data_IF_914177014800
#
_entry.id   IF_914177014800
#
_cell.length_a   1.000
_cell.length_b   1.000
_cell.length_c   1.000
_cell.angle_alpha   90.00
_cell.angle_beta   90.00
_cell.angle_gamma   90.00
#
_symmetry.space_group_name_H-M   'P 1'
#
loop_
_entity.id
_entity.type
_entity.pdbx_description
1 polymer ?
#
# COMPACT_ATOMS: atom_id res chain seq x y z
N UNK A 1 -9.40 -7.72 19.90
CA UNK A 1 -9.40 -7.96 18.94
C UNK A 1 -9.58 -6.42 17.75
N UNK A 2 -8.29 -6.49 17.04
CA UNK A 2 -8.13 -4.65 16.87
C UNK A 2 -9.87 -4.41 15.60
N UNK A 3 -10.02 -3.04 16.05
CA UNK A 3 -10.67 -3.05 14.78
C UNK A 3 -10.59 -1.49 14.80
N UNK A 4 -10.74 -0.72 13.50
CA UNK A 4 -10.75 0.82 13.12
C UNK A 4 -11.79 1.20 14.21
N UNK A 5 -11.44 2.65 14.08
CA UNK A 5 -12.24 3.54 15.29
C UNK A 5 -12.81 4.36 13.67
N UNK A 6 -14.23 3.82 12.98
CA UNK A 6 -14.61 4.18 11.80
C UNK A 6 -15.27 5.72 12.59
N UNK A 7 -14.89 6.32 13.17
CA UNK A 7 -15.54 7.77 13.36
C UNK A 7 -14.49 8.50 12.86
N UNK A 8 -13.74 8.20 12.69
CA UNK A 8 -12.65 9.32 11.47
C UNK A 8 -12.21 8.80 10.40
N UNK A 9 -13.12 8.47 10.07
CA UNK A 9 -13.36 7.31 8.39
C UNK A 9 -14.15 8.44 7.74
N UNK A 10 -14.38 9.56 6.86
CA UNK A 10 -15.04 9.97 5.92
C UNK A 10 -15.17 9.52 4.68
N UNK A 11 -16.91 8.67 4.24
CA UNK A 11 -16.44 8.27 2.90
C UNK A 11 -17.66 9.56 2.21
N UNK A 12 -17.40 10.02 1.19
CA UNK A 12 -17.72 11.09 0.74
C UNK A 12 -19.39 10.87 0.26
N UNK A 13 -19.48 9.83 -0.43
CA UNK A 13 -20.80 9.25 -1.39
C UNK A 13 -20.92 7.93 -1.35
N UNK A 14 -22.14 7.54 -0.42
CA UNK A 14 -22.37 6.36 0.23
C UNK A 14 -23.08 5.60 -1.21
N UNK A 15 -23.21 6.20 -2.09
CA UNK A 15 -23.86 5.53 -3.41
C UNK A 15 -23.14 4.76 -4.16
N UNK A 16 -21.49 5.32 -4.26
CA UNK A 16 -20.42 4.89 -4.88
C UNK A 16 -19.20 4.11 -4.47
N UNK A 17 -19.24 4.50 -3.15
CA UNK A 17 -18.06 4.04 -2.02
C UNK A 17 -18.47 3.25 -0.79
N UNK A 18 -18.23 2.17 -0.32
CA UNK A 18 -18.54 1.74 1.27
C UNK A 18 -16.90 1.51 2.29
N UNK A 19 -17.02 0.98 2.95
CA UNK A 19 -16.34 0.32 3.91
C UNK A 19 -15.88 -0.65 3.63
N UNK A 20 -15.07 -1.21 3.32
CA UNK A 20 -14.66 -2.51 3.30
C UNK A 20 -14.90 -3.59 4.63
N UNK A 21 -15.78 -4.56 4.58
CA UNK A 21 -15.95 -5.73 5.76
C UNK A 21 -14.69 -6.07 5.94
N UNK A 22 -13.68 -6.37 5.21
CA UNK A 22 -12.72 -7.22 5.31
C UNK A 22 -11.47 -6.12 6.05
N UNK A 23 -11.36 -6.79 7.42
CA UNK A 23 -10.41 -6.30 8.57
C UNK A 23 -9.11 -6.32 8.40
N UNK A 24 -8.89 -7.70 7.86
CA UNK A 24 -7.55 -8.56 7.74
C UNK A 24 -7.83 -9.47 8.90
N UNK A 25 -6.62 -9.88 9.18
CA UNK A 25 -6.24 -11.50 9.91
C UNK A 25 -5.59 -10.88 11.17
N UNK A 26 -5.13 -11.99 11.78
CA UNK A 26 -4.64 -11.66 13.47
C UNK A 26 -3.49 -10.77 13.42
N UNK A 27 -2.61 -11.22 12.10
CA UNK A 27 -1.12 -10.68 12.36
C UNK A 27 -1.41 -9.40 11.14
N UNK A 28 -2.17 -9.15 10.31
CA UNK A 28 -2.52 -7.93 9.80
C UNK A 28 -3.54 -7.75 8.97
N UNK A 29 -3.59 -6.00 10.20
CA UNK A 29 -5.37 -5.49 9.55
C UNK A 29 -5.01 -4.83 8.42
N UNK A 30 -6.61 -4.92 8.13
CA UNK A 30 -6.49 -4.01 6.92
C UNK A 30 -7.86 -2.92 7.33
N UNK A 31 -7.51 -2.22 6.80
CA UNK A 31 -8.70 -0.72 6.55
C UNK A 31 -8.38 -0.60 5.03
N UNK A 32 -9.77 -0.21 4.41
CA UNK A 32 -9.97 -0.08 3.16
C UNK A 32 -11.29 0.15 2.62
N UNK A 33 -11.88 1.07 1.28
CA UNK A 33 -12.92 1.32 1.16
C UNK A 33 -13.19 0.70 -0.05
N UNK A 34 -13.81 -0.27 -0.61
CA UNK A 34 -14.24 -0.22 -2.06
C UNK A 34 -15.38 0.87 -2.44
N UNK A 35 -14.83 1.17 -3.97
CA UNK A 35 -15.43 2.05 -4.78
C UNK A 35 -16.10 1.35 -6.37
N UNK A 36 -16.79 1.96 -6.51
CA UNK A 36 -17.77 1.75 -7.93
C UNK A 36 -16.72 2.35 -9.22
N UNK A 37 -16.23 1.89 -9.94
CA UNK A 37 -15.32 2.19 -11.26
C UNK A 37 -16.46 2.40 -12.05
N UNK A 38 -15.96 3.69 -13.44
CA UNK A 38 -16.98 3.78 -14.68
C UNK A 38 -16.69 2.82 -15.33
N UNK A 39 -17.39 2.02 -15.69
CA UNK A 39 -17.68 0.82 -16.60
C UNK A 39 -17.28 1.14 -17.85
N UNK A 40 -17.97 2.54 -18.28
CA UNK A 40 -17.84 3.36 -19.70
C UNK A 40 -16.22 3.63 -20.12
N UNK A 41 -15.12 3.33 -19.22
CA UNK A 41 -13.63 3.59 -19.29
C UNK A 41 -13.09 2.64 -19.32
N UNK A 42 -13.30 1.65 -19.80
CA UNK A 42 -12.41 0.58 -20.02
C UNK A 42 -12.62 0.13 -21.66
N UNK A 43 -12.06 -0.63 -21.80
CA UNK A 43 -11.83 -1.31 -23.24
C UNK A 43 -11.10 0.08 -23.88
N UNK A 44 -10.21 0.59 -23.33
CA UNK A 44 -9.63 1.45 -24.08
C UNK A 44 -9.78 2.51 -24.53
N UNK A 45 -11.31 2.82 -23.63
CA UNK A 45 -12.62 4.79 -24.12
C UNK A 45 -11.75 5.20 -23.09
N UNK A 46 -10.83 5.09 -22.03
CA UNK A 46 -10.37 6.38 -21.26
C UNK A 46 -9.67 6.17 -20.28
N UNK A 47 -8.88 6.80 -19.93
CA UNK A 47 -8.29 6.82 -18.54
C UNK A 47 -9.11 7.08 -17.49
N UNK A 48 -8.65 6.38 -16.10
CA UNK A 48 -8.98 7.14 -14.84
C UNK A 48 -8.14 7.28 -14.40
N UNK A 49 -8.18 8.63 -13.69
CA UNK A 49 -7.01 9.00 -12.87
C UNK A 49 -7.55 8.37 -11.26
N UNK A 50 -6.44 8.37 -10.56
CA UNK A 50 -6.69 7.54 -9.77
C UNK A 50 -5.20 8.41 -8.63
N UNK A 51 -5.78 8.87 -7.24
CA UNK A 51 -4.42 10.11 -6.74
C UNK A 51 -5.30 9.76 -5.25
N UNK A 52 -3.82 9.66 -4.07
CA UNK A 52 -3.92 10.03 -2.78
C UNK A 52 -3.37 11.36 -2.25
N UNK A 53 -3.37 11.27 -1.56
CA UNK A 53 -3.04 12.82 -0.78
C UNK A 53 -2.52 11.88 0.66
N UNK A 54 -1.74 12.25 1.21
CA UNK A 54 -1.56 12.22 2.68
C UNK A 54 -0.53 12.81 3.60
N UNK A 55 -0.50 13.03 5.21
CA UNK A 55 0.25 14.17 5.61
C UNK A 55 0.92 12.75 7.15
N UNK A 56 2.27 12.69 6.96
CA UNK A 56 2.38 11.35 7.53
C UNK A 56 2.57 11.33 9.34
N UNK A 57 2.57 10.60 9.97
CA UNK A 57 2.50 10.94 11.37
C UNK A 57 1.67 10.55 12.20
N UNK A 58 1.26 11.02 13.44
CA UNK A 58 0.13 10.31 14.23
C UNK A 58 -0.95 11.15 14.30
N UNK A 59 -0.69 12.44 13.86
CA UNK A 59 -1.52 13.33 13.63
C UNK A 59 -2.47 13.70 12.00
N UNK A 60 -1.50 12.55 10.93
CA UNK A 60 -1.42 12.45 9.82
C UNK A 60 -2.74 12.01 9.08
N UNK A 61 -3.34 12.44 7.63
CA UNK A 61 -4.68 11.34 7.26
C UNK A 61 -3.91 11.02 6.17
N UNK A 62 -4.86 10.11 5.14
CA UNK A 62 -4.67 9.82 4.26
C UNK A 62 -5.89 10.05 3.01
N UNK A 63 -5.98 10.76 2.44
CA UNK A 63 -7.17 11.08 1.15
C UNK A 63 -7.05 10.18 0.13
N UNK A 64 -8.37 9.52 -0.43
CA UNK A 64 -8.17 8.46 -1.25
C UNK A 64 -9.42 9.54 -2.73
N UNK A 65 -8.87 9.67 -4.25
CA UNK A 65 -9.64 10.23 -5.15
C UNK A 65 -9.75 8.52 -6.48
N UNK A 66 -10.88 9.13 -6.87
CA UNK A 66 -11.28 8.12 -8.26
C UNK A 66 -11.69 9.35 -8.91
N UNK A 67 -11.07 9.62 -10.15
CA UNK A 67 -11.36 11.14 -10.74
C UNK A 67 -10.96 12.63 -10.49
N UNK A 68 -11.74 13.07 -10.28
CA UNK A 68 -11.40 14.42 -9.71
C UNK A 68 -12.23 14.56 -8.03
N UNK A 69 -12.90 13.22 -7.85
CA UNK A 69 -14.06 13.63 -6.97
C UNK A 69 -13.08 12.53 -5.39
N UNK A 70 -13.31 13.25 -4.39
CA UNK A 70 -12.58 12.33 -3.13
C UNK A 70 -13.30 11.15 -3.02
N UNK A 71 -13.06 9.88 -2.80
CA UNK A 71 -13.85 8.48 -2.38
C UNK A 71 -13.82 8.62 -0.66
N UNK A 72 -12.84 8.54 -0.03
CA UNK A 72 -12.68 8.86 1.04
C UNK A 72 -11.59 9.11 1.65
N UNK A 73 -11.19 9.36 3.14
CA UNK A 73 -10.26 9.71 3.80
C UNK A 73 -10.38 9.10 5.48
N UNK A 74 -9.62 8.83 5.87
CA UNK A 74 -8.67 8.21 7.47
C UNK A 74 -8.17 9.45 7.80
N UNK A 75 -7.79 9.99 9.47
CA UNK A 75 -6.85 10.47 9.86
C UNK A 75 -6.26 9.46 10.61
N UNK A 76 -5.19 9.74 11.36
CA UNK A 76 -4.34 8.54 12.44
C UNK A 76 -5.48 7.78 13.44
N UNK A 77 -5.99 9.08 13.73
CA UNK A 77 -7.26 8.42 14.83
C UNK A 77 -7.73 6.88 14.64
N UNK A 78 -8.17 6.73 13.38
CA UNK A 78 -8.97 5.67 13.32
C UNK A 78 -8.09 4.13 13.42
N UNK A 79 -6.84 4.30 13.15
CA UNK A 79 -5.76 3.06 12.98
C UNK A 79 -4.96 2.97 14.77
N UNK A 80 -6.10 3.80 15.79
CA UNK A 80 -5.79 3.42 17.12
C UNK A 80 -5.63 4.69 18.24
N UNK A 81 -5.03 4.62 19.28
CA UNK A 81 -4.76 3.35 20.28
C UNK A 81 -6.22 2.60 20.36
N UNK A 82 -6.26 1.20 20.26
CA UNK A 82 -7.41 0.20 20.89
C UNK A 82 -6.57 -0.75 21.45
N UNK A 83 -7.52 -1.22 22.37
CA UNK A 83 -7.14 -2.12 23.34
C UNK A 83 -5.81 -2.48 23.87
N UNK A 84 -4.65 -3.76 22.85
CA UNK A 84 -3.06 -3.85 23.52
C UNK A 84 -2.39 -2.81 22.60
N UNK A 85 -3.06 -2.32 20.97
CA UNK A 85 -2.72 -1.86 20.09
C UNK A 85 -2.35 -0.10 20.22
N UNK A 86 -1.02 0.51 20.42
CA UNK A 86 -0.62 1.94 20.40
C UNK A 86 -1.50 2.63 19.68
N UNK A 87 -0.98 3.66 19.34
CA UNK A 87 -1.38 4.89 18.37
C UNK A 87 -0.37 4.13 16.76
N UNK A 88 -0.91 4.50 15.83
CA UNK A 88 0.04 3.87 14.44
C UNK A 88 0.19 5.35 13.88
N UNK A 89 1.52 5.50 13.01
CA UNK A 89 1.43 6.42 12.35
C UNK A 89 0.85 6.16 11.06
N UNK A 90 0.67 7.29 10.43
CA UNK A 90 0.58 7.48 8.52
C UNK A 90 1.80 6.90 8.13
N UNK A 91 2.54 6.47 7.17
CA UNK A 91 3.74 6.12 6.85
C UNK A 91 4.48 7.80 6.93
N UNK A 92 5.58 7.57 7.46
CA UNK A 92 6.62 8.55 7.54
C UNK A 92 8.10 8.24 7.21
N UNK A 93 8.56 6.80 6.85
CA UNK A 93 9.24 6.29 5.96
C UNK A 93 9.02 6.27 4.21
N UNK A 94 10.28 6.73 3.41
CA UNK A 94 9.75 7.22 2.32
C UNK A 94 9.32 5.89 1.61
N UNK A 95 8.54 6.04 0.23
CA UNK A 95 7.54 5.52 0.13
C UNK A 95 8.00 4.77 -1.47
N UNK A 96 7.71 4.29 -2.38
CA UNK A 96 7.85 3.72 -3.52
C UNK A 96 6.65 3.60 -4.61
N UNK A 97 6.41 3.93 -5.36
CA UNK A 97 5.30 3.87 -6.44
C UNK A 97 5.38 1.78 -6.86
N UNK A 98 4.07 1.95 -6.21
CA UNK A 98 3.55 0.37 -6.74
C UNK A 98 2.99 0.06 -7.93
N UNK A 99 2.63 -0.14 -8.78
CA UNK A 99 1.83 -0.32 -10.21
C UNK A 99 2.11 -1.85 -10.02
N UNK A 100 0.85 -2.40 -9.79
CA UNK A 100 0.65 -4.34 -9.90
C UNK A 100 -0.55 -4.41 -10.84
N UNK A 101 -0.85 -5.30 -11.74
CA UNK A 101 -1.57 -5.96 -11.99
C UNK A 101 -1.91 -7.35 -11.93
N UNK A 102 -3.18 -7.51 -11.65
CA UNK A 102 -2.96 -9.40 -11.02
C UNK A 102 -4.86 -9.86 -11.26
N UNK A 103 -4.89 -10.76 -10.76
CA UNK A 103 -6.55 -11.43 -10.64
C UNK A 103 -6.44 -12.68 -9.56
N UNK A 104 -7.26 -12.47 -8.86
CA UNK A 104 -7.50 -13.57 -7.73
C UNK A 104 -9.10 -13.94 -7.85
N UNK A 105 -8.80 -15.23 -7.73
CA UNK A 105 -10.26 -15.95 -7.46
C UNK A 105 -10.73 -15.53 -6.12
N UNK A 106 -9.88 -15.18 -5.18
CA UNK A 106 -10.59 -15.07 -4.06
C UNK A 106 -11.39 -13.61 -3.30
N UNK A 107 -11.12 -12.70 -4.68
CA UNK A 107 -11.81 -11.94 -4.71
C UNK A 107 -13.02 -11.90 -5.28
N UNK A 108 -13.33 -12.34 -6.27
CA UNK A 108 -14.49 -12.97 -7.17
C UNK A 108 -14.42 -13.66 -8.24
N UNK A 109 -15.38 -14.07 -8.63
CA UNK A 109 -15.40 -15.69 -8.96
C UNK A 109 -14.78 -15.17 -11.13
N UNK A 110 -14.48 -15.80 -11.18
CA UNK A 110 -13.46 -15.54 -12.17
C UNK A 110 -14.19 -16.33 -13.81
N UNK A 111 -14.25 -15.54 -14.87
CA UNK A 111 -15.01 -16.42 -15.65
C UNK A 111 -14.01 -16.26 -16.78
N UNK A 112 -12.68 -17.48 -16.46
CA UNK A 112 -12.12 -18.25 -17.35
C UNK A 112 -12.13 -17.78 -18.93
N UNK A 113 -13.43 -18.49 -19.41
CA UNK A 113 -13.22 -18.99 -20.58
C UNK A 113 -13.60 -16.92 -21.03
N UNK A 114 -14.26 -15.72 -20.43
CA UNK A 114 -13.84 -14.61 -21.27
C UNK A 114 -12.80 -14.54 -21.24
N UNK A 115 -12.32 -14.39 -20.02
CA UNK A 115 -11.05 -14.23 -19.90
C UNK A 115 -9.60 -14.27 -20.83
N UNK A 116 -10.06 -15.56 -21.45
CA UNK A 116 -8.79 -16.18 -21.93
C UNK A 116 -8.85 -15.52 -23.73
N UNK A 117 -10.04 -14.50 -23.94
CA UNK A 117 -10.04 -13.92 -25.06
C UNK A 117 -9.66 -12.38 -24.61
N UNK A 118 -8.89 -12.09 -23.94
CA UNK A 118 -8.47 -11.00 -22.94
C UNK A 118 -7.13 -10.82 -23.34
N UNK A 119 -6.58 -11.79 -22.88
CA UNK A 119 -5.11 -12.36 -22.81
C UNK A 119 -4.46 -11.93 -23.97
N UNK A 120 -2.79 -11.85 -23.62
CA UNK A 120 -2.25 -11.14 -22.83
C UNK A 120 -3.14 -9.74 -22.10
N UNK A 121 -3.33 -9.32 -20.94
CA UNK A 121 -3.92 -8.23 -19.87
C UNK A 121 -3.31 -7.04 -20.52
N UNK A 122 -3.26 -6.06 -19.99
CA UNK A 122 -2.46 -4.66 -20.77
C UNK A 122 -2.97 -3.36 -19.88
N UNK A 123 -2.43 -3.12 -18.88
CA UNK A 123 -2.32 -2.18 -17.96
C UNK A 123 -1.39 -1.20 -18.44
N UNK A 124 -2.36 0.41 -18.57
CA UNK A 124 -1.31 0.99 -19.20
C UNK A 124 -1.35 2.61 -18.58
N UNK A 125 -0.43 3.06 -18.43
CA UNK A 125 0.29 4.68 -17.48
C UNK A 125 -0.08 6.16 -19.02
N UNK A 126 -0.82 6.80 -18.40
CA UNK A 126 -0.12 7.99 -19.14
C UNK A 126 0.65 8.72 -18.80
N UNK A 127 0.22 8.85 -17.37
CA UNK A 127 1.06 9.65 -16.62
C UNK A 127 1.18 9.16 -15.22
N UNK A 128 2.53 9.58 -14.37
CA UNK A 128 2.51 9.86 -13.35
C UNK A 128 3.00 10.81 -12.71
N UNK A 129 2.52 11.81 -11.44
CA UNK A 129 2.38 12.97 -11.13
C UNK A 129 2.46 13.02 -9.31
N UNK A 130 3.81 13.65 -9.46
CA UNK A 130 3.84 13.60 -7.41
C UNK A 130 3.94 15.28 -7.09
N UNK A 131 3.67 15.52 -6.66
CA UNK A 131 3.02 16.57 -5.80
C UNK A 131 3.73 16.57 -4.96
N UNK A 132 4.39 17.74 -3.69
CA UNK A 132 5.07 17.88 -2.96
C UNK A 132 6.01 19.18 -2.54
N UNK A 133 6.21 19.20 -1.10
CA UNK A 133 6.65 21.07 -1.07
C UNK A 133 7.79 21.42 -1.74
N UNK A 134 8.29 22.44 -1.27
CA UNK A 134 9.20 22.61 -2.18
C UNK A 134 11.14 22.15 -1.86
N UNK A 135 10.31 21.57 -0.52
CA UNK A 135 11.70 21.08 0.37
C UNK A 135 11.78 19.86 -0.07
N UNK A 136 10.63 18.98 -0.87
CA UNK A 136 10.42 17.59 -0.44
C UNK A 136 11.57 17.11 -1.35
N UNK A 137 12.33 15.79 -0.97
CA UNK A 137 13.01 14.94 -2.03
C UNK A 137 12.50 14.18 -2.76
N UNK A 138 12.81 13.45 -3.52
CA UNK A 138 12.60 12.54 -4.79
C UNK A 138 13.94 11.64 -5.21
N UNK A 139 14.44 11.06 -4.44
CA UNK A 139 15.78 10.24 -4.25
C UNK A 139 15.10 8.30 -3.87
N UNK A 140 16.42 8.16 -4.24
CA UNK A 140 16.06 6.35 -3.63
C UNK A 140 17.20 6.69 -2.20
N UNK A 141 17.95 7.46 -1.90
CA UNK A 141 18.79 7.58 -1.09
C UNK A 141 18.17 8.95 0.18
N UNK A 142 17.24 8.83 0.31
CA UNK A 142 16.95 10.11 1.45
C UNK A 142 17.56 10.17 2.70
N UNK A 143 17.87 11.07 3.63
CA UNK A 143 18.53 10.86 4.57
C UNK A 143 18.08 9.57 5.17
N UNK A 144 19.31 8.83 5.95
CA UNK A 144 18.65 8.16 6.77
C UNK A 144 18.11 6.69 6.25
N UNK A 145 17.94 6.59 5.25
CA UNK A 145 17.63 5.51 4.47
C UNK A 145 18.13 5.17 2.69
N UNK A 146 19.08 4.80 3.08
CA UNK A 146 20.03 4.41 2.00
C UNK A 146 20.02 3.29 1.15
N UNK A 147 18.68 3.42 0.77
CA UNK A 147 17.74 2.09 -0.03
C UNK A 147 18.66 1.36 -1.31
N UNK A 148 19.37 2.68 -1.93
CA UNK A 148 20.23 1.86 -3.60
C UNK A 148 21.17 1.08 -2.92
N UNK A 149 21.92 0.85 -1.21
CA UNK A 149 22.89 0.66 -1.01
C UNK A 149 22.72 -0.90 -0.64
N UNK A 150 21.30 -0.34 0.43
CA UNK A 150 20.73 -2.02 0.83
C UNK A 150 20.14 -2.81 -0.27
N UNK A 151 19.38 -2.39 -1.55
CA UNK A 151 19.25 -3.08 -3.17
C UNK A 151 20.65 -3.93 -3.66
N UNK A 152 21.80 -3.20 -3.63
CA UNK A 152 23.08 -3.78 -4.12
C UNK A 152 23.28 -4.60 -3.20
N UNK A 153 23.51 -4.53 -2.18
CA UNK A 153 23.68 -5.43 -0.79
C UNK A 153 22.93 -6.86 -1.20
N UNK A 154 21.77 -6.59 -1.83
CA UNK A 154 20.69 -7.91 -1.73
C UNK A 154 20.60 -8.27 -2.60
N UNK A 155 21.18 -7.82 -3.84
CA UNK A 155 20.72 -8.18 -5.70
C UNK A 155 20.59 -9.02 -5.73
N UNK A 156 20.86 -10.17 -5.46
CA UNK A 156 20.38 -11.54 -5.41
C UNK A 156 19.16 -11.75 -5.25
N UNK A 157 18.13 -11.00 -4.34
CA UNK A 157 17.02 -11.43 -3.85
C UNK A 157 16.14 -10.57 -5.16
N UNK A 158 16.82 -9.30 -4.80
CA UNK A 158 16.08 -8.00 -6.35
C UNK A 158 15.99 -8.54 -7.56
N UNK A 159 17.15 -9.01 -7.86
CA UNK A 159 17.52 -9.16 -9.31
C UNK A 159 16.95 -10.64 -10.27
N UNK A 160 16.49 -11.60 -9.05
CA UNK A 160 16.43 -12.78 -9.41
C UNK A 160 14.84 -13.27 -9.35
N UNK A 161 14.52 -13.48 -10.22
CA UNK A 161 12.86 -13.83 -10.50
C UNK A 161 12.29 -15.13 -9.80
N UNK A 162 13.24 -16.35 -9.90
CA UNK A 162 12.86 -17.29 -9.71
C UNK A 162 13.23 -17.95 -7.87
N UNK A 163 13.65 -16.72 -7.36
CA UNK A 163 13.91 -16.49 -5.67
C UNK A 163 12.26 -15.79 -5.53
N UNK A 164 11.67 -16.83 -4.37
CA UNK A 164 10.31 -16.49 -3.77
C UNK A 164 10.58 -16.33 -2.28
N UNK A 165 11.67 -16.36 -1.32
CA UNK A 165 12.27 -16.34 -0.52
C UNK A 165 12.83 -16.04 -0.20
N UNK A 166 13.45 -15.27 1.13
CA UNK A 166 14.54 -14.47 1.83
C UNK A 166 15.63 -15.44 1.84
N UNK A 167 15.25 -16.43 2.25
CA UNK A 167 16.09 -17.35 2.76
C UNK A 167 16.61 -18.20 1.38
N UNK A 168 16.06 -18.31 0.29
CA UNK A 168 16.28 -19.08 -1.19
C UNK A 168 17.96 -18.05 -1.64
N UNK A 169 17.51 -16.64 -0.62
CA UNK A 169 18.51 -15.54 -1.34
C UNK A 169 19.39 -15.80 -0.72
N UNK A 170 19.64 -16.83 0.18
CA UNK A 170 20.89 -16.67 1.14
C UNK A 170 20.45 -15.72 2.04
N UNK A 171 19.89 -15.33 2.54
CA UNK A 171 19.43 -14.37 3.94
C UNK A 171 18.65 -14.95 4.83
N UNK A 172 18.93 -14.01 6.19
CA UNK A 172 17.91 -14.45 7.34
C UNK A 172 16.99 -13.16 7.24
N UNK A 173 15.99 -13.86 7.94
CA UNK A 173 14.73 -12.72 8.00
C UNK A 173 15.28 -11.48 9.03
N UNK A 174 14.53 -10.78 9.03
CA UNK A 174 15.11 -9.62 10.09
C UNK A 174 14.64 -9.97 11.57
N UNK A 175 15.02 -9.45 12.30
CA UNK A 175 14.87 -9.97 13.55
C UNK A 175 13.64 -9.08 14.38
N UNK A 176 12.70 -9.86 14.80
CA UNK A 176 11.32 -9.25 15.13
C UNK A 176 11.47 -8.63 16.88
N UNK A 177 10.66 -7.95 17.21
CA UNK A 177 10.80 -7.27 18.80
C UNK A 177 9.86 -8.32 19.15
N UNK A 178 8.71 -8.80 18.93
CA UNK A 178 7.77 -9.51 19.48
C UNK A 178 7.99 -10.74 19.62
N UNK A 179 8.78 -11.34 18.83
CA UNK A 179 9.66 -13.07 18.86
C UNK A 179 11.09 -12.84 19.19
N UNK A 180 11.69 -12.15 18.76
CA UNK A 180 13.23 -12.33 18.60
C UNK A 180 13.70 -11.71 19.84
N UNK A 181 12.77 -10.53 20.75
CA UNK A 181 13.51 -9.22 21.74
C UNK A 181 14.08 -8.53 20.88
N UNK A 182 14.25 -8.47 19.47
CA UNK A 182 14.61 -7.44 18.29
C UNK A 182 14.28 -5.75 19.54
N UNK A 183 15.46 -5.44 19.36
CA UNK A 183 15.40 -3.64 20.01
C UNK A 183 16.03 -2.77 18.68
N UNK A 184 15.76 -1.46 18.39
CA UNK A 184 16.10 -0.64 17.13
C UNK A 184 17.53 -0.64 17.77
N UNK A 185 17.82 -0.17 19.32
CA UNK A 185 19.47 -0.12 19.86
C UNK A 185 20.22 -1.28 19.48
N UNK A 186 19.38 -2.34 18.86
CA UNK A 186 20.68 -3.36 19.05
C UNK A 186 20.74 -3.16 17.25
N UNK A 187 20.24 -2.71 16.30
CA UNK A 187 20.32 -2.68 14.90
C UNK A 187 21.36 -2.14 14.41
N UNK A 188 22.23 -3.29 13.77
CA UNK A 188 23.32 -2.71 13.34
C UNK A 188 23.26 -2.57 12.21
N UNK A 189 21.87 -2.02 10.94
CA UNK A 189 21.94 -2.15 9.50
C UNK A 189 22.03 -3.39 9.20
N UNK A 190 21.59 -3.81 7.61
CA UNK A 190 22.23 -4.85 6.95
C UNK A 190 23.06 -5.17 7.25
N UNK A 191 23.22 -6.83 7.28
CA UNK A 191 24.48 -7.49 7.20
C UNK A 191 25.11 -7.66 6.17
#
# INVERSE_FOLDING_TARGET
FWRPNTDFIEVYDNSISEMNSYQGGVYQQALSTVTLLNNDWYDGKAYQVYAFEYEPGSDGYVAWYVGAEPTWKMTADAVGPNGNVGQRVMPEEPLALIANFGLSASFAQLNWTGLAELMPGKMRFDYIRIYQDEDGEMTCDPEGYPTTEYIKKHSKAYENPNITSWEDAGFSWPENSYVDSCKSSNYKGPN
#
